data_IF_118644054790
#
_entry.id   IF_118644054790
#
_cell.length_a   1.000
_cell.length_b   1.000
_cell.length_c   1.000
_cell.angle_alpha   90.00
_cell.angle_beta   90.00
_cell.angle_gamma   90.00
#
_symmetry.space_group_name_H-M   'P 1'
#
loop_
_entity.id
_entity.type
_entity.pdbx_description
1 polymer ?
#
# COMPACT_ATOMS: atom_id res chain seq x y z
N UNK A 1 -14.07 -0.52 0.94
CA UNK A 1 -13.37 -1.20 -0.30
C UNK A 1 -12.81 -0.26 -0.99
N UNK A 2 -12.00 -0.95 -1.19
CA UNK A 2 -11.18 0.49 -2.75
C UNK A 2 -10.34 -0.50 -3.38
N UNK A 3 -9.85 -0.54 -4.68
CA UNK A 3 -9.03 -1.00 -5.21
C UNK A 3 -7.48 -0.15 -5.05
N UNK A 4 -6.40 -0.69 -4.72
CA UNK A 4 -5.12 0.69 -4.70
C UNK A 4 -4.60 -0.05 -5.66
N UNK A 5 -4.11 -0.77 -6.45
CA UNK A 5 -3.76 -1.81 -7.73
C UNK A 5 -4.65 -2.62 -8.30
N UNK A 6 -4.85 -2.59 -9.45
CA UNK A 6 -5.25 -3.62 -10.29
C UNK A 6 -5.05 -4.02 -11.54
N UNK A 7 -3.94 -4.71 -11.54
CA UNK A 7 -3.04 -5.26 -13.07
C UNK A 7 -2.93 -6.53 -13.28
N UNK A 8 -2.93 -6.93 -14.37
CA UNK A 8 -2.99 -8.56 -14.46
C UNK A 8 -3.10 -9.35 -13.58
N UNK A 9 -1.32 -9.20 -12.57
CA UNK A 9 -0.73 -10.25 -12.10
C UNK A 9 -0.81 -9.70 -11.05
N UNK A 10 -1.41 -8.84 -10.22
CA UNK A 10 -1.30 -8.04 -8.77
C UNK A 10 -3.06 -7.12 -8.61
N UNK A 11 -3.15 -7.77 -7.70
CA UNK A 11 -4.32 -6.67 -7.29
C UNK A 11 -4.17 -6.57 -5.02
N UNK A 12 -4.53 -5.24 -5.21
CA UNK A 12 -4.34 -4.84 -3.72
C UNK A 12 -5.55 -3.95 -3.16
N UNK A 13 -5.94 -4.35 -2.78
CA UNK A 13 -8.06 -3.57 -2.20
C UNK A 13 -7.57 -3.21 -0.64
N UNK A 14 -7.90 -1.88 -0.40
CA UNK A 14 -8.01 -1.52 0.99
C UNK A 14 -9.61 -1.68 1.41
N UNK A 15 -9.75 -2.18 2.87
CA UNK A 15 -11.44 -2.07 3.26
C UNK A 15 -11.04 -1.03 4.40
N UNK A 16 -11.87 -0.36 4.54
CA UNK A 16 -11.90 0.69 5.96
C UNK A 16 -12.62 -0.40 6.96
N UNK A 17 -11.98 -0.63 8.39
CA UNK A 17 -12.59 -1.28 8.90
C UNK A 17 -13.04 -0.73 10.22
N UNK A 18 -12.31 0.38 10.56
CA UNK A 18 -12.65 1.16 12.00
C UNK A 18 -11.86 2.39 11.49
N UNK A 19 -12.14 3.34 12.56
CA UNK A 19 -11.95 4.87 12.44
C UNK A 19 -11.89 5.24 13.83
N UNK A 20 -11.11 6.34 14.29
CA UNK A 20 -11.29 7.15 15.40
C UNK A 20 -10.67 8.84 15.01
N UNK A 21 -11.56 9.34 16.03
CA UNK A 21 -10.89 10.44 15.91
C UNK A 21 -10.20 11.25 17.34
N UNK A 22 -9.74 10.45 18.22
CA UNK A 22 -9.16 10.71 19.28
C UNK A 22 -7.39 10.86 18.92
N UNK A 23 -7.18 9.97 17.89
CA UNK A 23 -5.71 10.07 17.55
C UNK A 23 -6.35 9.88 15.80
N UNK A 24 -6.82 10.79 15.26
CA UNK A 24 -6.84 10.56 13.63
C UNK A 24 -6.54 9.87 12.87
N UNK A 25 -7.20 8.54 13.33
CA UNK A 25 -6.86 6.89 12.65
C UNK A 25 -7.63 6.15 11.73
N UNK A 26 -7.36 5.46 10.69
CA UNK A 26 -8.63 4.59 9.75
C UNK A 26 -7.70 3.05 9.71
N UNK A 27 -8.23 2.19 10.21
CA UNK A 27 -7.87 0.45 9.74
C UNK A 27 -8.34 0.16 8.90
N UNK A 28 -7.51 -0.34 8.32
CA UNK A 28 -7.68 -1.18 6.96
C UNK A 28 -7.60 -2.45 6.77
N UNK A 29 -8.42 -3.42 6.34
CA UNK A 29 -7.91 -4.72 6.09
C UNK A 29 -7.36 -4.46 4.77
N UNK A 30 -5.85 -5.07 4.75
CA UNK A 30 -5.07 -5.03 2.91
C UNK A 30 -5.53 -6.46 2.53
N UNK A 31 -6.27 -6.54 0.98
CA UNK A 31 -6.20 -7.78 0.56
C UNK A 31 -5.47 -7.81 -0.37
N UNK A 32 -4.29 -8.61 -1.00
CA UNK A 32 -3.58 -8.90 -1.55
C UNK A 32 -4.00 -9.80 -2.48
N UNK A 33 -4.09 -10.46 -3.89
CA UNK A 33 -3.89 -11.01 -4.38
C UNK A 33 -3.25 -10.88 -5.37
N UNK A 34 -2.10 -12.43 -5.43
CA UNK A 34 -1.15 -11.95 -6.78
C UNK A 34 -1.23 -13.25 -7.49
N UNK A 35 -1.62 -13.21 -8.92
CA UNK A 35 -1.87 -14.23 -10.07
C UNK A 35 -0.74 -14.13 -10.87
N UNK A 36 0.43 -14.97 -10.92
CA UNK A 36 1.08 -15.57 -11.93
C UNK A 36 1.43 -16.58 -11.83
N UNK A 37 2.01 -17.02 -13.56
CA UNK A 37 1.87 -18.51 -14.51
C UNK A 37 1.84 -19.45 -13.76
N UNK A 38 3.01 -19.67 -12.40
CA UNK A 38 3.17 -20.83 -12.16
C UNK A 38 2.76 -20.71 -10.00
N UNK A 39 2.10 -19.38 -9.64
CA UNK A 39 2.47 -19.38 -8.29
C UNK A 39 0.50 -18.38 -8.00
N UNK A 40 -0.21 -18.83 -7.17
CA UNK A 40 -1.28 -17.74 -6.87
C UNK A 40 -0.68 -17.76 -5.40
N UNK A 41 -0.82 -16.61 -4.52
CA UNK A 41 -0.75 -15.72 -3.46
C UNK A 41 -2.26 -15.08 -3.00
N UNK A 42 -2.87 -15.29 -1.92
CA UNK A 42 -4.03 -14.78 -1.56
C UNK A 42 -3.70 -14.20 -0.09
N UNK A 43 -3.55 -13.54 0.30
CA UNK A 43 -3.11 -12.81 1.59
C UNK A 43 -4.13 -11.84 2.01
N UNK A 44 -4.87 -11.47 3.28
CA UNK A 44 -5.21 -10.58 3.89
C UNK A 44 -4.31 -10.38 5.23
N UNK A 45 -3.65 -8.71 5.10
CA UNK A 45 -3.37 -8.29 6.89
C UNK A 45 -4.88 -7.85 7.23
N UNK A 46 -4.83 -7.82 8.36
CA UNK A 46 -6.56 -7.50 9.32
C UNK A 46 -6.17 -6.32 10.01
N UNK A 47 -6.69 -5.46 10.39
CA UNK A 47 -7.02 -4.45 10.96
C UNK A 47 -5.38 -3.18 11.06
N UNK A 48 -5.00 -2.96 9.97
CA UNK A 48 -3.77 -2.37 9.74
C UNK A 48 -4.14 -0.93 10.20
N UNK A 49 -3.34 -0.09 11.16
CA UNK A 49 -3.78 0.99 11.73
C UNK A 49 -3.24 1.53 10.97
N UNK A 50 -3.87 3.41 10.45
CA UNK A 50 -2.97 3.92 9.69
C UNK A 50 -2.83 5.51 10.17
N UNK A 51 -2.53 6.40 11.21
CA UNK A 51 -2.45 7.77 11.25
C UNK A 51 -3.16 8.49 9.89
N UNK A 52 -4.36 9.22 10.18
CA UNK A 52 -4.85 10.32 8.48
C UNK A 52 -3.63 10.86 8.33
N UNK A 53 -2.67 11.44 9.25
CA UNK A 53 -1.50 12.12 8.52
C UNK A 53 -0.31 11.20 7.99
N UNK A 54 -0.20 10.25 7.87
CA UNK A 54 0.99 9.49 7.28
C UNK A 54 0.43 9.56 6.40
N UNK A 55 -1.10 8.67 6.00
CA UNK A 55 -1.67 8.88 4.83
C UNK A 55 -1.69 9.59 3.44
N UNK A 56 -2.12 10.45 4.29
CA UNK A 56 -1.69 12.12 3.31
C UNK A 56 -0.46 12.19 2.49
N UNK A 57 0.46 12.34 3.82
CA UNK A 57 2.00 12.31 3.04
C UNK A 57 1.99 11.23 2.21
N UNK A 58 2.14 9.91 2.17
CA UNK A 58 2.21 8.81 1.82
C UNK A 58 1.62 9.02 0.42
N UNK A 59 0.54 9.77 0.03
CA UNK A 59 -0.32 10.08 -1.09
C UNK A 59 0.84 10.63 -1.72
N UNK A 60 1.03 11.77 -1.16
CA UNK A 60 1.96 13.48 -1.26
C UNK A 60 3.04 12.52 -2.23
N UNK A 61 3.68 11.69 -1.16
CA UNK A 61 5.09 11.34 -1.70
C UNK A 61 4.98 10.66 -2.94
N UNK A 62 3.72 10.32 -3.02
CA UNK A 62 3.68 9.03 -4.14
C UNK A 62 3.73 10.44 -5.45
N UNK A 63 3.29 11.47 -5.59
CA UNK A 63 3.38 12.46 -6.16
C UNK A 63 4.37 13.15 -6.43
N UNK A 64 5.52 13.21 -5.56
CA UNK A 64 6.96 13.20 -5.51
C UNK A 64 7.62 12.22 -6.04
N UNK A 65 7.34 11.20 -5.81
CA UNK A 65 8.19 10.26 -6.50
C UNK A 65 7.83 9.93 -8.30
N UNK A 66 6.70 9.97 -8.78
CA UNK A 66 6.57 10.37 -9.95
C UNK A 66 7.46 11.52 -10.67
N UNK A 67 7.64 12.33 -10.32
CA UNK A 67 8.43 13.49 -10.82
C UNK A 67 10.32 12.79 -10.68
N UNK A 68 10.34 12.14 -9.61
CA UNK A 68 12.09 11.61 -9.51
C UNK A 68 12.42 10.66 -10.63
N UNK A 69 13.61 11.12 -11.04
CA UNK A 69 14.57 9.89 -11.86
C UNK A 69 14.13 8.46 -10.50
N UNK A 70 14.43 8.55 -9.39
CA UNK A 70 14.68 7.67 -8.62
C UNK A 70 14.14 8.27 -7.00
N UNK A 71 13.93 7.14 -5.90
CA UNK A 71 13.32 7.15 -4.48
C UNK A 71 12.95 6.13 -4.65
N UNK A 72 12.05 6.40 -3.20
CA UNK A 72 11.15 5.07 -2.63
C UNK A 72 10.74 6.23 -1.54
N UNK A 73 9.11 5.29 -1.33
CA UNK A 73 8.34 5.82 -0.58
C UNK A 73 7.33 4.53 0.59
N UNK A 74 7.30 4.66 1.65
CA UNK A 74 6.42 3.73 2.50
C UNK A 74 5.70 4.19 2.98
N UNK A 75 4.55 3.46 3.33
CA UNK A 75 3.14 3.19 4.13
C UNK A 75 3.50 2.62 5.23
N UNK A 76 3.36 2.90 6.77
CA UNK A 76 3.47 2.38 7.70
C UNK A 76 2.13 2.58 8.37
N UNK A 77 2.24 1.13 9.35
CA UNK A 77 0.98 1.70 10.19
C UNK A 77 1.36 2.41 11.67
N UNK A 78 0.48 2.21 12.62
CA UNK A 78 0.74 3.15 14.18
C UNK A 78 2.29 2.43 14.87
N UNK A 79 2.49 1.15 14.45
CA UNK A 79 3.95 0.46 15.01
C UNK A 79 4.71 1.09 14.46
N UNK A 80 4.39 1.65 13.51
CA UNK A 80 5.91 1.93 12.48
C UNK A 80 6.21 0.37 11.38
N UNK A 81 5.69 -0.35 11.40
CA UNK A 81 5.85 -1.38 10.55
C UNK A 81 5.60 -0.95 8.98
N UNK A 82 6.25 -1.60 8.43
CA UNK A 82 6.14 -0.82 6.95
C UNK A 82 4.73 -1.72 5.79
N UNK A 83 3.74 -1.45 5.55
CA UNK A 83 2.46 -2.00 4.87
C UNK A 83 2.89 -2.36 3.45
N UNK A 84 3.04 -0.86 2.62
CA UNK A 84 3.30 -0.98 1.22
C UNK A 84 4.39 -0.04 1.21
N UNK A 85 5.11 -0.72 0.50
CA UNK A 85 6.13 0.52 -0.48
C UNK A 85 6.50 0.42 -1.92
N UNK A 86 6.89 1.60 -2.07
CA UNK A 86 7.09 2.04 -3.65
C UNK A 86 8.71 2.24 -4.00
N UNK A 87 9.31 1.70 -5.02
CA UNK A 87 10.62 2.31 -4.95
C UNK A 87 10.71 1.91 -5.97
N UNK A 88 11.10 3.21 -7.05
CA UNK A 88 11.36 3.59 -8.44
C UNK A 88 12.77 3.88 -8.91
N UNK A 89 13.13 3.09 -9.89
CA UNK A 89 14.39 3.01 -10.79
C UNK A 89 14.15 3.80 -11.92
N UNK A 90 14.28 4.73 -12.79
CA UNK A 90 13.91 5.48 -14.25
C UNK A 90 12.34 4.57 -14.12
N UNK A 91 12.55 3.66 -15.41
CA UNK A 91 11.04 3.24 -15.88
C UNK A 91 10.57 1.93 -15.25
N UNK A 92 11.53 1.47 -14.24
CA UNK A 92 11.08 0.57 -13.32
C UNK A 92 10.61 0.74 -12.34
N UNK A 93 9.06 0.14 -11.00
CA UNK A 93 8.51 0.06 -10.44
C UNK A 93 8.62 -0.66 -9.51
N UNK A 94 9.08 -1.37 -8.28
CA UNK A 94 8.90 -2.47 -7.40
C UNK A 94 7.93 -1.65 -6.43
N UNK A 95 7.29 -2.29 -6.21
CA UNK A 95 5.83 -2.57 -5.13
C UNK A 95 6.41 -4.08 -3.74
N UNK A 96 6.51 -3.43 -2.80
CA UNK A 96 6.72 -4.19 -1.99
C UNK A 96 5.33 -4.16 -0.64
N UNK A 97 4.82 -5.32 -0.35
CA UNK A 97 3.71 -5.21 0.41
C UNK A 97 4.20 -6.37 1.28
N UNK A 98 4.45 -5.68 2.66
CA UNK A 98 4.67 -6.38 3.99
C UNK A 98 3.65 -6.73 5.36
N UNK A 99 3.81 -7.85 5.86
CA UNK A 99 3.12 -7.78 6.88
C UNK A 99 3.49 -8.50 7.73
N UNK A 100 3.82 -8.12 9.32
CA UNK A 100 4.21 -8.74 10.12
C UNK A 100 3.31 -9.28 11.65
N UNK A 101 3.34 -10.45 11.72
CA UNK A 101 2.34 -10.25 13.03
C UNK A 101 2.48 -9.20 14.39
N UNK A 102 1.49 -9.24 15.17
CA UNK A 102 1.79 -8.38 16.34
C UNK A 102 2.55 -9.16 17.62
N UNK A 103 2.57 -10.23 17.62
CA UNK A 103 2.92 -11.34 18.06
C UNK A 103 4.75 -11.84 17.87
N UNK A 104 4.65 -11.12 16.69
CA UNK A 104 6.28 -11.05 16.09
C UNK A 104 6.64 -12.51 15.52
N UNK A 105 5.68 -13.55 15.43
CA UNK A 105 5.45 -15.05 15.11
C UNK A 105 5.52 -15.49 13.88
N UNK A 106 5.12 -14.49 13.13
CA UNK A 106 5.53 -14.35 11.49
C UNK A 106 5.49 -13.13 10.93
N UNK A 107 6.24 -13.17 9.59
CA UNK A 107 6.04 -11.89 8.60
C UNK A 107 5.52 -12.77 6.68
N UNK A 108 4.92 -11.86 5.90
CA UNK A 108 4.84 -11.93 4.98
C UNK A 108 5.30 -11.05 3.86
N UNK A 109 6.15 -10.80 2.91
CA UNK A 109 6.33 -9.67 2.09
C UNK A 109 6.39 -10.53 0.63
N UNK A 110 5.64 -9.84 -0.07
CA UNK A 110 5.55 -9.82 -1.50
C UNK A 110 6.21 -8.64 -2.55
N UNK A 111 6.89 -9.01 -3.16
CA UNK A 111 7.49 -8.23 -4.20
C UNK A 111 6.97 -8.30 -5.48
N UNK A 112 6.39 -7.25 -6.32
CA UNK A 112 6.12 -7.59 -8.02
C UNK A 112 7.00 -6.59 -8.04
N UNK A 113 7.29 -6.34 -9.53
CA UNK A 113 8.00 -5.34 -10.36
C UNK A 113 7.03 -5.35 -11.46
N UNK A 114 6.93 -3.21 -11.37
CA UNK A 114 6.07 -3.16 -12.60
C UNK A 114 6.85 -2.29 -13.29
N UNK A 115 5.77 -1.24 -14.51
CA UNK A 115 6.46 0.32 -14.67
C UNK A 115 6.61 1.32 -14.22
N UNK A 116 7.19 2.25 -14.12
CA UNK A 116 7.09 3.59 -12.88
C UNK A 116 5.65 3.96 -13.72
N UNK A 117 5.17 4.21 -14.85
CA UNK A 117 4.41 4.61 -14.97
C UNK A 117 2.76 4.45 -14.21
N UNK A 118 2.36 3.46 -13.70
CA UNK A 118 1.57 2.84 -12.73
C UNK A 118 1.42 3.42 -11.48
N UNK A 119 2.45 4.18 -10.84
CA UNK A 119 2.38 5.44 -10.01
C UNK A 119 1.16 6.37 -9.99
N UNK A 120 1.03 6.86 -10.99
CA UNK A 120 0.06 7.63 -11.71
C UNK A 120 -1.49 6.98 -11.80
N UNK A 121 -1.34 6.02 -11.72
CA UNK A 121 -2.91 5.04 -11.25
C UNK A 121 -2.93 4.93 -10.28
N UNK A 122 -2.07 4.80 -9.30
CA UNK A 122 -2.06 4.18 -8.00
C UNK A 122 -2.42 5.59 -7.22
N UNK A 123 -1.44 6.81 -7.90
CA UNK A 123 -1.97 8.36 -7.04
C UNK A 123 -3.58 8.19 -7.56
N UNK A 124 -3.77 8.62 -8.47
CA UNK A 124 -5.35 8.86 -8.89
C UNK A 124 -6.17 7.65 -8.08
N UNK A 125 -5.78 6.86 -8.18
CA UNK A 125 -6.61 5.48 -6.92
C UNK A 125 -6.89 5.84 -5.56
N UNK A 126 -5.74 6.26 -5.15
CA UNK A 126 -6.08 7.00 -3.70
C UNK A 126 -6.71 8.08 -3.32
N UNK A 127 -6.84 9.03 -4.58
CA UNK A 127 -7.86 10.42 -4.39
C UNK A 127 -8.92 10.01 -4.79
N UNK A 128 -9.73 8.95 -5.13
CA UNK A 128 -10.99 8.29 -4.94
C UNK A 128 -11.37 7.72 -3.51
N UNK A 129 -10.29 7.67 -2.88
CA UNK A 129 -10.46 7.12 -1.25
C UNK A 129 -11.53 8.24 -0.67
N UNK A 130 -12.89 8.13 -0.56
CA UNK A 130 -13.49 8.96 0.44
C UNK A 130 -13.36 8.96 2.03
N UNK A 131 -12.27 9.78 2.13
CA UNK A 131 -12.01 10.39 3.54
C UNK A 131 -12.65 10.78 3.83
N UNK A 132 -12.87 10.61 4.94
CA UNK A 132 -14.16 10.72 6.53
C UNK A 132 -13.47 12.35 6.86
N UNK A 133 -11.98 12.17 7.37
CA UNK A 133 -11.19 13.28 7.34
C UNK A 133 -10.79 14.02 6.75
#
# INVERSE_FOLDING_TARGET
>A
MFNLIRNNELEVQLDVTDATDRLPSVAFDIIVSWNMPFQNVNFRAKECWIECSVWDKFHDSILQLQEQESGFVTLNDLSNNPLISFTKSGIELVTEIQSKDSLGVGSFTLKSTSRSIELSEIYNKMQQLDKWW
#
